data_IF_524646283057
#
_entry.id   IF_524646283057
#
_cell.length_a   1.000
_cell.length_b   1.000
_cell.length_c   1.000
_cell.angle_alpha   90.00
_cell.angle_beta   90.00
_cell.angle_gamma   90.00
#
_symmetry.space_group_name_H-M   'P 1'
#
loop_
_entity.id
_entity.type
_entity.pdbx_description
1 polymer ?
#
# COMPACT_ATOMS: atom_id res chain seq x y z
N UNK A 1 -6.40 -10.02 20.22
CA UNK A 1 -5.05 -10.46 19.49
C UNK A 1 -3.79 -9.48 18.81
N UNK A 2 -2.82 -9.28 19.09
CA UNK A 2 -1.91 -8.19 18.64
C UNK A 2 -1.13 -8.30 17.90
N UNK A 3 -1.65 -7.74 16.23
CA UNK A 3 -1.13 -8.00 15.38
C UNK A 3 0.33 -7.64 14.89
N UNK A 4 1.28 -7.83 14.81
CA UNK A 4 2.66 -7.12 14.42
C UNK A 4 2.37 -6.50 12.41
N UNK A 5 2.55 -5.42 12.78
CA UNK A 5 2.16 -4.70 11.17
C UNK A 5 3.60 -3.63 11.11
N UNK A 6 3.81 -3.62 10.28
CA UNK A 6 5.07 -2.87 9.20
C UNK A 6 4.18 -1.73 7.99
N UNK A 7 4.71 -0.45 7.78
CA UNK A 7 4.16 0.02 7.24
C UNK A 7 5.63 0.33 5.86
N UNK A 8 5.32 0.06 4.79
CA UNK A 8 6.50 0.52 4.19
C UNK A 8 6.43 1.42 3.02
N UNK A 9 6.81 2.90 2.80
CA UNK A 9 6.08 3.36 1.93
C UNK A 9 6.49 2.99 0.33
N UNK A 10 5.81 3.17 -0.45
CA UNK A 10 6.06 3.22 -1.82
C UNK A 10 6.66 4.65 -2.59
N UNK A 11 8.01 4.31 -3.00
CA UNK A 11 7.98 5.39 -4.11
C UNK A 11 8.94 4.99 -5.47
N UNK A 12 8.21 5.98 -6.57
CA UNK A 12 8.65 5.40 -7.96
C UNK A 12 10.26 5.13 -7.79
N UNK A 13 10.80 5.72 -7.22
CA UNK A 13 12.86 5.77 -7.73
C UNK A 13 13.33 4.70 -6.35
N UNK A 14 12.17 3.88 -5.75
CA UNK A 14 13.18 3.73 -4.50
C UNK A 14 11.93 2.44 -4.14
N UNK A 15 12.22 1.34 -5.31
CA UNK A 15 11.67 0.29 -4.82
C UNK A 15 11.25 0.09 -3.95
N UNK A 16 10.75 -0.98 -3.21
CA UNK A 16 10.21 -2.19 -2.05
C UNK A 16 11.70 -2.87 -1.67
N UNK A 17 12.04 -2.70 0.17
CA UNK A 17 13.05 -3.81 0.21
C UNK A 17 13.37 -4.91 -0.56
N UNK A 18 13.92 -5.78 -1.09
CA UNK A 18 14.33 -7.01 -1.62
C UNK A 18 13.82 -7.96 -0.96
N UNK A 19 14.26 -7.93 0.90
CA UNK A 19 13.53 -8.59 1.67
C UNK A 19 12.02 -8.56 1.94
N UNK A 20 11.17 -7.73 1.39
CA UNK A 20 9.52 -8.02 1.76
C UNK A 20 8.96 -9.43 0.55
N UNK A 21 10.18 -8.96 -1.03
CA UNK A 21 9.84 -10.74 -1.31
C UNK A 21 10.53 -11.99 -1.32
N UNK A 22 11.14 -11.59 0.09
CA UNK A 22 11.84 -13.19 0.41
C UNK A 22 10.78 -13.27 1.81
N UNK A 23 10.11 -12.58 2.53
CA UNK A 23 9.44 -13.28 3.38
C UNK A 23 8.47 -14.59 2.76
N UNK A 24 8.60 -15.20 4.25
CA UNK A 24 7.50 -16.84 3.97
C UNK A 24 6.35 -16.49 4.60
N UNK A 25 5.25 -16.65 3.78
CA UNK A 25 4.00 -16.31 3.50
C UNK A 25 3.63 -14.85 4.33
N UNK A 26 4.23 -14.03 4.19
CA UNK A 26 3.50 -12.66 4.44
C UNK A 26 1.84 -12.55 4.23
N UNK A 27 1.09 -11.66 4.71
CA UNK A 27 0.46 -10.96 4.31
C UNK A 27 1.00 -9.18 3.91
N UNK A 28 0.71 -9.67 2.39
CA UNK A 28 1.29 -8.30 1.84
C UNK A 28 -0.67 -7.56 1.55
N UNK A 29 -0.63 -5.99 2.06
CA UNK A 29 -2.22 -5.53 1.09
C UNK A 29 -1.30 -4.20 0.92
N UNK A 30 -1.75 -4.33 -0.16
CA UNK A 30 -1.72 -2.86 -0.93
C UNK A 30 -2.79 -1.43 -0.78
N UNK A 31 -2.15 -0.03 -0.04
CA UNK A 31 -3.37 0.46 0.23
C UNK A 31 -3.20 1.54 -0.91
N UNK A 32 -3.91 1.65 -1.34
CA UNK A 32 -4.60 2.93 -2.44
C UNK A 32 -5.67 4.33 -1.99
N UNK A 33 -5.03 5.34 -3.00
CA UNK A 33 -6.04 6.42 -2.61
C UNK A 33 -6.52 7.09 -3.61
N UNK A 34 -7.30 8.12 -4.06
CA UNK A 34 -7.39 8.72 -5.30
C UNK A 34 -6.47 9.65 -5.39
N UNK A 35 -6.15 10.39 -6.91
CA UNK A 35 -4.87 11.31 -7.48
C UNK A 35 -5.11 12.31 -6.08
N UNK A 36 -6.65 13.12 -6.16
CA UNK A 36 -7.06 14.79 -5.77
C UNK A 36 -6.54 14.15 -4.45
N UNK A 37 -7.11 13.61 -3.82
CA UNK A 37 -7.12 13.33 -2.22
C UNK A 37 -5.10 13.24 -2.10
N UNK A 38 -4.75 12.77 -2.73
CA UNK A 38 -3.24 12.31 -2.21
C UNK A 38 -2.78 13.81 -2.73
N UNK A 39 -2.89 14.70 -4.10
CA UNK A 39 -2.61 16.10 -3.81
C UNK A 39 -3.10 16.64 -2.75
N UNK A 40 -3.99 16.90 -2.18
CA UNK A 40 -4.69 17.37 -0.98
C UNK A 40 -4.24 17.57 0.56
N UNK A 41 -3.74 16.19 0.55
CA UNK A 41 -3.26 15.68 1.92
C UNK A 41 -1.41 15.95 1.67
N UNK A 42 -0.70 16.09 0.22
CA UNK A 42 0.50 16.36 -0.06
C UNK A 42 0.83 18.01 0.22
N UNK A 43 -0.51 18.91 -0.58
CA UNK A 43 0.16 19.95 -0.01
C UNK A 43 -0.62 20.79 1.47
N UNK A 44 -1.47 20.14 1.82
CA UNK A 44 -1.56 20.39 3.37
C UNK A 44 -0.29 20.11 4.21
N UNK A 45 0.40 19.10 3.89
CA UNK A 45 2.04 18.68 4.57
C UNK A 45 2.68 19.99 4.33
N UNK A 46 2.91 20.58 3.11
CA UNK A 46 3.88 21.53 2.11
C UNK A 46 3.34 22.45 3.33
N UNK A 47 2.31 22.78 3.18
CA UNK A 47 1.89 24.27 4.32
C UNK A 47 2.05 24.65 5.34
N UNK A 48 2.13 22.98 6.42
CA UNK A 48 2.65 22.40 7.55
C UNK A 48 3.71 22.52 7.38
N UNK A 49 4.96 22.82 6.44
CA UNK A 49 6.34 22.92 6.66
C UNK A 49 6.69 24.14 6.33
N UNK A 50 5.88 25.41 5.93
CA UNK A 50 6.10 26.71 5.33
C UNK A 50 7.15 26.56 4.27
N UNK A 51 6.37 25.67 3.32
CA UNK A 51 6.93 25.60 2.03
C UNK A 51 5.96 25.76 1.16
N UNK A 52 6.18 27.23 0.25
CA UNK A 52 5.24 27.45 -0.62
C UNK A 52 5.11 27.19 -1.90
N UNK A 53 6.13 26.73 -2.00
CA UNK A 53 6.38 25.87 -3.43
C UNK A 53 5.75 25.16 -4.41
N UNK A 54 4.94 24.97 -5.04
CA UNK A 54 4.34 24.16 -6.28
C UNK A 54 5.55 22.94 -6.09
N UNK A 55 5.74 21.98 -5.67
CA UNK A 55 6.91 21.20 -6.32
C UNK A 55 6.17 20.05 -6.97
N UNK A 56 7.25 19.20 -7.87
CA UNK A 56 6.66 17.75 -8.21
C UNK A 56 6.08 17.09 -7.58
N UNK A 57 6.05 17.10 -5.93
CA UNK A 57 5.96 16.58 -5.28
C UNK A 57 3.78 16.44 -5.11
N UNK A 58 3.42 17.78 -5.78
CA UNK A 58 1.99 18.15 -5.55
C UNK A 58 1.66 17.78 -7.00
N UNK A 59 2.73 17.96 -8.38
CA UNK A 59 2.12 17.66 -9.51
C UNK A 59 1.14 16.15 -9.86
N UNK A 60 -0.27 16.64 -10.45
CA UNK A 60 -1.57 15.76 -10.35
C UNK A 60 -1.01 14.78 -11.53
N UNK A 61 0.03 14.80 -12.65
CA UNK A 61 0.03 13.92 -13.85
C UNK A 61 1.18 12.73 -13.03
N UNK A 62 2.30 13.38 -12.07
CA UNK A 62 3.41 12.68 -11.30
C UNK A 62 2.47 11.98 -10.58
N UNK A 63 1.11 12.17 -9.57
CA UNK A 63 0.96 11.67 -8.62
C UNK A 63 -0.22 10.66 -9.55
N UNK A 64 -0.67 10.82 -10.41
CA UNK A 64 -1.45 9.55 -11.33
C UNK A 64 -0.54 8.29 -11.44
N UNK A 65 0.62 8.96 -12.47
CA UNK A 65 1.69 7.98 -12.70
C UNK A 65 2.17 7.38 -11.21
N UNK A 66 2.49 7.35 -10.55
CA UNK A 66 2.70 6.92 -8.77
C UNK A 66 1.75 6.69 -8.71
N UNK A 67 0.36 6.22 -8.89
CA UNK A 67 -0.80 5.32 -8.51
C UNK A 67 -1.00 4.26 -9.48
N UNK A 68 -0.50 4.48 -10.44
CA UNK A 68 -0.50 3.81 -11.56
C UNK A 68 0.68 2.54 -11.27
N UNK A 69 1.26 3.29 -10.97
CA UNK A 69 2.36 2.07 -10.87
C UNK A 69 2.57 1.18 -9.56
N UNK A 70 1.98 1.81 -8.47
CA UNK A 70 1.71 0.70 -7.23
C UNK A 70 1.06 0.19 -7.72
N UNK A 71 -0.91 0.41 -8.26
CA UNK A 71 -1.55 -0.57 -8.32
C UNK A 71 -0.94 -1.80 -9.65
N UNK A 72 -0.10 -1.52 -10.23
CA UNK A 72 0.14 -2.54 -11.18
C UNK A 72 1.10 -3.35 -10.56
N UNK A 73 2.13 -2.74 -9.23
CA UNK A 73 3.03 -3.87 -8.27
C UNK A 73 2.42 -4.50 -7.82
N UNK A 74 1.22 -4.15 -7.15
CA UNK A 74 0.30 -4.85 -6.45
C UNK A 74 -0.22 -5.54 -7.21
N UNK A 75 -0.52 -5.92 -8.16
CA UNK A 75 -1.60 -6.91 -9.63
C UNK A 75 -0.18 -7.42 -9.92
N UNK A 76 0.74 -7.33 -9.88
CA UNK A 76 1.90 -8.52 -10.19
C UNK A 76 1.97 -9.08 -9.32
N UNK A 77 2.04 -8.59 -8.13
CA UNK A 77 2.80 -9.59 -6.66
C UNK A 77 0.93 -10.64 -6.38
N UNK A 78 0.03 -10.22 -7.20
CA UNK A 78 -1.55 -10.59 -6.75
C UNK A 78 -1.71 -10.22 -5.27
N UNK A 79 -1.20 -8.55 -4.66
CA UNK A 79 -1.66 -8.58 -3.45
C UNK A 79 -3.27 -7.67 -3.41
N UNK A 80 -3.92 -8.30 -2.09
CA UNK A 80 -5.25 -7.43 -2.12
C UNK A 80 -4.79 -5.42 -1.90
N UNK A 81 -5.81 -5.03 -2.40
CA UNK A 81 -5.56 -3.53 -2.64
C UNK A 81 -6.68 -3.48 -1.93
N UNK A 82 -6.81 -2.09 -1.08
CA UNK A 82 -7.62 -1.51 -0.40
C UNK A 82 -7.79 -0.12 -0.99
N UNK A 83 -8.54 0.68 -1.24
CA UNK A 83 -9.05 1.89 -1.47
C UNK A 83 -9.19 2.81 -0.32
N UNK A 84 -8.49 3.74 0.21
CA UNK A 84 -8.47 4.19 1.52
C UNK A 84 -9.19 5.60 1.21
N UNK A 85 -9.15 5.80 0.53
CA UNK A 85 -9.78 7.63 0.02
C UNK A 85 -10.82 8.10 0.67
N UNK A 86 -12.04 7.25 0.86
CA UNK A 86 -13.26 7.92 1.82
C UNK A 86 -13.42 6.89 3.15
N UNK A 87 -12.11 6.49 3.46
CA UNK A 87 -12.24 5.07 4.31
C UNK A 87 -11.87 5.60 5.75
N UNK A 88 -12.44 5.90 6.80
CA UNK A 88 -11.51 5.44 8.12
C UNK A 88 -10.28 4.63 8.60
N UNK A 89 -9.49 5.40 9.87
CA UNK A 89 -8.54 4.20 9.91
C UNK A 89 -9.26 2.70 10.84
N UNK A 90 -10.06 3.37 11.03
CA UNK A 90 -11.12 2.04 11.71
C UNK A 90 -11.44 1.05 10.44
N UNK A 91 -12.25 1.78 10.01
CA UNK A 91 -12.77 0.77 8.58
C UNK A 91 -11.52 0.12 7.81
N UNK A 92 -10.15 0.60 7.88
CA UNK A 92 -9.56 0.36 6.79
C UNK A 92 -8.90 -0.63 7.82
N UNK A 93 -8.59 -0.86 9.14
CA UNK A 93 -8.11 -2.01 9.62
C UNK A 93 -8.65 -3.12 9.99
N UNK A 94 -10.30 -2.78 10.06
CA UNK A 94 -11.44 -3.49 9.42
C UNK A 94 -11.13 -4.77 8.35
N UNK A 95 -10.95 -4.07 7.64
CA UNK A 95 -11.05 -4.83 6.23
C UNK A 95 -9.15 -5.48 6.34
N UNK A 96 -8.44 -5.18 7.13
CA UNK A 96 -6.86 -5.73 6.58
C UNK A 96 -7.52 -6.80 7.74
N UNK A 97 -7.87 -6.44 8.74
CA UNK A 97 -8.51 -7.88 9.95
C UNK A 97 -9.33 -9.19 9.01
N UNK A 98 -10.37 -8.68 8.38
CA UNK A 98 -11.00 -10.09 7.39
C UNK A 98 -9.98 -10.12 6.67
N UNK A 99 -9.16 -9.90 6.25
CA UNK A 99 -7.91 -10.52 4.75
C UNK A 99 -7.47 -11.82 6.31
N UNK A 100 -6.74 -10.84 6.87
CA UNK A 100 -5.71 -11.58 7.72
C UNK A 100 -6.54 -13.03 8.24
N UNK A 101 -7.81 -12.53 8.97
CA UNK A 101 -8.94 -13.90 9.30
C UNK A 101 -8.69 -15.25 8.48
N UNK A 102 -9.11 -14.52 6.82
CA UNK A 102 -9.50 -15.64 5.33
C UNK A 102 -8.18 -16.26 5.25
N UNK A 103 -6.96 -15.68 5.64
CA UNK A 103 -6.27 -16.22 5.25
C UNK A 103 -5.63 -17.44 6.57
N UNK A 104 -5.78 -17.02 7.94
CA UNK A 104 -5.86 -18.23 9.06
C UNK A 104 -6.87 -18.86 8.91
N UNK A 105 -7.95 -19.05 8.01
CA UNK A 105 -9.56 -19.87 7.63
C UNK A 105 -8.98 -21.37 6.71
N UNK A 106 -7.73 -20.70 5.87
CA UNK A 106 -7.30 -21.48 4.66
C UNK A 106 -6.75 -22.60 5.20
N UNK A 107 -7.29 -23.38 5.64
CA UNK A 107 -6.43 -24.96 6.02
C UNK A 107 -5.33 -25.41 4.98
N UNK A 108 -4.04 -24.89 4.68
CA UNK A 108 -3.14 -25.65 3.64
C UNK A 108 -2.86 -25.06 2.29
N UNK A 109 -1.62 -24.12 2.59
CA UNK A 109 -0.72 -24.64 1.61
C UNK A 109 0.57 -26.01 2.26
N UNK A 110 0.07 -26.66 1.88
CA UNK A 110 1.23 -27.75 1.69
C UNK A 110 2.40 -27.27 2.08
N UNK A 111 2.97 -27.47 2.72
CA UNK A 111 5.06 -27.13 2.60
C UNK A 111 5.64 -27.68 1.44
N UNK A 112 6.17 -26.86 0.84
CA UNK A 112 7.10 -26.86 -0.60
C UNK A 112 6.12 -27.06 -1.53
N UNK A 113 5.65 -26.35 -2.50
CA UNK A 113 5.70 -26.02 -3.82
C UNK A 113 5.21 -24.52 -4.50
N UNK A 114 5.72 -23.78 -5.08
CA UNK A 114 5.55 -23.44 -6.18
C UNK A 114 5.04 -21.67 -5.57
N UNK A 115 6.79 -20.71 -5.44
CA UNK A 115 6.13 -19.02 -5.24
C UNK A 115 6.11 -19.35 -6.64
N UNK A 116 4.87 -18.36 -7.63
CA UNK A 116 5.03 -16.95 -8.64
C UNK A 116 5.61 -16.61 -7.93
N UNK A 117 6.85 -15.73 -8.39
CA UNK A 117 7.40 -14.50 -8.29
C UNK A 117 6.35 -13.50 -8.89
#
# INVERSE_FOLDING_TARGET
KNNKVAIIPLVVDSPPPKTLFGLRHPLVVGLTTSPERLVQIRRNRLLSLNEATETAYVDSDRVKGELQFARRMFGDNGWPVIDVTRRSIEETAAAIIRLVQERERRPGRIDGLEKPI
#
